data_IF_120083298573
#
_entry.id   IF_120083298573
#
_cell.length_a   1.000
_cell.length_b   1.000
_cell.length_c   1.000
_cell.angle_alpha   90.00
_cell.angle_beta   90.00
_cell.angle_gamma   90.00
#
_symmetry.space_group_name_H-M   'P 1'
#
loop_
_entity.id
_entity.type
_entity.pdbx_description
1 polymer ?
#
# COMPACT_ATOMS: atom_id res chain seq x y z
N UNK A 1 -16.31 -14.37 2.32
CA UNK A 1 -15.80 -13.37 1.25
C UNK A 1 -13.98 -13.97 1.25
N UNK A 2 -13.41 -13.91 0.50
CA UNK A 2 -12.27 -14.11 0.40
C UNK A 2 -11.12 -13.13 0.62
N UNK A 3 -10.03 -13.51 1.06
CA UNK A 3 -9.19 -11.87 1.90
C UNK A 3 -7.89 -12.62 1.02
N UNK A 4 -7.59 -11.53 0.36
CA UNK A 4 -5.66 -10.74 0.34
C UNK A 4 -5.12 -10.10 0.75
N UNK A 5 -4.17 -10.31 1.07
CA UNK A 5 -2.89 -9.47 1.86
C UNK A 5 -2.28 -9.47 0.57
N UNK A 6 -1.91 -7.82 0.20
CA UNK A 6 -0.84 -7.66 -0.72
C UNK A 6 0.48 -6.93 -0.13
N UNK A 7 1.72 -7.34 -0.11
CA UNK A 7 2.30 -6.28 0.38
C UNK A 7 3.85 -6.26 -0.43
N UNK A 8 3.65 -4.40 -0.36
CA UNK A 8 4.67 -3.88 -1.22
C UNK A 8 5.30 -3.46 -0.58
N UNK A 9 6.80 -4.16 -0.44
CA UNK A 9 8.57 -3.56 -0.11
C UNK A 9 8.90 -2.53 -0.88
N UNK A 10 8.87 -2.30 -2.01
CA UNK A 10 9.97 -1.45 -3.07
C UNK A 10 9.08 -0.45 -3.13
N UNK A 11 10.02 1.07 -3.06
CA UNK A 11 9.55 2.12 -3.28
C UNK A 11 8.76 2.13 -4.74
N UNK A 12 8.35 3.36 -4.51
CA UNK A 12 6.65 3.77 -5.41
C UNK A 12 7.65 3.75 -7.00
N UNK A 13 8.71 4.26 -6.78
CA UNK A 13 9.61 4.51 -8.34
C UNK A 13 10.35 4.20 -8.71
N UNK A 14 10.75 3.52 -9.96
CA UNK A 14 11.99 3.06 -10.25
C UNK A 14 11.69 1.09 -10.66
N UNK A 15 10.58 0.74 -10.33
CA UNK A 15 10.63 -0.86 -10.83
C UNK A 15 8.92 -0.58 -10.59
N UNK A 16 8.53 -1.89 -11.23
CA UNK A 16 6.92 -1.96 -12.04
C UNK A 16 6.36 -2.36 -10.48
N UNK A 17 6.86 -2.99 -8.96
CA UNK A 17 6.09 -3.34 -8.12
C UNK A 17 5.27 -2.66 -7.23
N UNK A 18 5.15 -1.38 -7.23
CA UNK A 18 4.00 -0.70 -6.99
C UNK A 18 3.11 -0.43 -7.78
N UNK A 19 3.21 -0.31 -9.32
CA UNK A 19 2.07 -0.57 -10.31
C UNK A 19 1.36 -1.53 -10.01
N UNK A 20 2.06 -2.74 -10.00
CA UNK A 20 1.66 -4.06 -9.89
C UNK A 20 0.80 -4.63 -8.42
N UNK A 21 1.17 -3.89 -7.66
CA UNK A 21 0.73 -3.97 -6.29
C UNK A 21 -0.53 -3.60 -6.62
N UNK A 22 -1.13 -2.00 -6.41
CA UNK A 22 -1.83 -1.93 -6.93
C UNK A 22 -3.10 -1.74 -7.86
N UNK A 23 -2.09 -2.35 -9.05
CA UNK A 23 -3.05 -3.02 -10.23
C UNK A 23 -4.29 -4.69 -9.65
N UNK A 24 -3.09 -5.41 -8.55
CA UNK A 24 -3.86 -6.48 -8.18
C UNK A 24 -4.72 -6.37 -6.91
N UNK A 25 -4.37 -5.01 -6.22
CA UNK A 25 -5.13 -4.62 -5.08
C UNK A 25 -6.47 -4.46 -6.07
N UNK A 26 -6.54 -3.28 -7.13
CA UNK A 26 -8.33 -3.13 -7.64
C UNK A 26 -8.42 -4.36 -8.57
N UNK A 27 -8.21 -5.16 -8.96
CA UNK A 27 -8.52 -6.45 -9.71
C UNK A 27 -8.99 -7.30 -8.56
N UNK A 28 -8.55 -7.29 -6.93
CA UNK A 28 -9.33 -8.09 -6.03
C UNK A 28 -10.21 -7.63 -5.47
N UNK A 29 -10.52 -6.09 -5.33
CA UNK A 29 -11.63 -5.51 -5.13
C UNK A 29 -13.08 -5.86 -6.13
N UNK A 30 -12.84 -5.66 -7.49
CA UNK A 30 -13.60 -6.32 -8.62
C UNK A 30 -14.12 -7.43 -8.05
N UNK A 31 -13.49 -8.21 -7.86
CA UNK A 31 -13.58 -9.94 -7.54
C UNK A 31 -14.25 -9.82 -6.20
N UNK A 32 -14.27 -8.89 -5.98
CA UNK A 32 -15.66 -8.93 -4.52
C UNK A 32 -14.47 -9.38 -2.98
N UNK A 33 -13.42 -9.24 -3.53
CA UNK A 33 -12.21 -9.89 -2.00
C UNK A 33 -11.99 -8.72 -1.61
N UNK A 34 -11.99 -9.58 0.10
CA UNK A 34 -11.19 -8.08 1.04
C UNK A 34 -9.90 -7.90 0.88
N UNK A 35 -9.78 -6.51 0.03
CA UNK A 35 -8.57 -6.62 0.15
C UNK A 35 -7.78 -5.60 1.05
N UNK A 36 -6.47 -6.22 1.35
CA UNK A 36 -5.84 -5.71 2.66
C UNK A 36 -4.22 -5.06 1.66
N UNK A 37 -3.99 -4.15 1.17
CA UNK A 37 -2.42 -3.37 0.43
C UNK A 37 -1.75 -3.11 1.97
N UNK A 38 -0.39 -3.41 1.95
CA UNK A 38 0.02 -3.54 3.46
C UNK A 38 1.86 -2.86 2.65
N UNK A 39 2.17 -1.68 3.32
CA UNK A 39 2.97 -0.84 2.81
C UNK A 39 4.40 -1.00 4.08
N UNK A 40 5.49 -1.50 3.30
CA UNK A 40 6.75 -1.98 4.60
C UNK A 40 7.80 -1.64 3.71
N UNK A 41 8.62 -1.67 4.76
CA UNK A 41 9.95 -1.28 3.76
C UNK A 41 10.24 0.20 3.49
N UNK A 42 10.60 0.39 2.72
CA UNK A 42 10.87 1.36 1.08
C UNK A 42 9.40 1.69 0.76
N UNK A 43 8.23 0.26 0.80
CA UNK A 43 7.08 0.85 0.64
C UNK A 43 5.98 1.63 1.15
N UNK A 44 6.70 2.08 2.12
CA UNK A 44 5.84 3.33 2.88
C UNK A 44 5.88 4.69 2.19
N UNK A 45 6.62 4.82 1.53
CA UNK A 45 6.84 5.81 0.34
C UNK A 45 5.98 6.19 -0.55
N UNK A 46 5.18 4.88 -0.48
CA UNK A 46 3.64 5.02 -1.59
C UNK A 46 3.06 5.77 -1.25
N UNK A 47 3.07 5.64 0.00
CA UNK A 47 1.94 6.32 0.47
C UNK A 47 2.09 7.74 1.35
N UNK A 48 3.48 8.00 0.68
CA UNK A 48 3.36 9.53 1.28
C UNK A 48 2.31 10.57 -0.17
N UNK A 49 2.53 12.01 1.00
CA UNK A 49 1.53 13.36 0.00
C UNK A 49 2.36 13.69 -0.89
N UNK A 50 1.64 14.74 -1.27
CA UNK A 50 2.23 15.44 -2.85
C UNK A 50 3.71 14.54 -3.50
N UNK A 51 3.09 13.53 -4.01
CA UNK A 51 4.24 12.92 -5.10
C UNK A 51 4.18 14.04 -6.33
N UNK A 52 5.13 14.27 -6.61
CA UNK A 52 4.89 15.14 -8.65
C UNK A 52 5.75 14.07 -9.34
N UNK A 53 4.54 13.36 -10.31
CA UNK A 53 5.83 13.03 -11.24
C UNK A 53 5.15 13.83 -12.94
N UNK A 54 5.05 14.87 -12.74
CA UNK A 54 4.72 15.72 -13.53
C UNK A 54 5.75 16.14 -15.03
N UNK A 55 6.88 15.64 -14.65
CA UNK A 55 8.09 16.08 -15.77
C UNK A 55 8.75 14.11 -15.59
N UNK A 56 7.71 13.21 -15.59
CA UNK A 56 8.32 11.84 -15.23
C UNK A 56 7.11 10.79 -16.44
N UNK A 57 7.25 10.19 -17.01
CA UNK A 57 6.68 8.74 -17.85
C UNK A 57 5.59 8.27 -16.80
N UNK A 58 6.06 8.33 -15.26
CA UNK A 58 4.77 7.50 -13.84
C UNK A 58 4.12 8.07 -13.78
N UNK A 59 3.34 7.18 -13.62
CA UNK A 59 1.82 7.32 -13.11
C UNK A 59 2.03 7.65 -11.41
N UNK A 60 0.96 8.44 -11.30
CA UNK A 60 1.27 9.06 -9.87
C UNK A 60 0.51 7.95 -8.62
N UNK A 61 1.89 6.94 -8.14
CA UNK A 61 1.62 6.09 -7.29
C UNK A 61 0.63 6.58 -5.89
N UNK A 62 0.19 8.15 -5.57
CA UNK A 62 -0.34 9.03 -4.51
C UNK A 62 -1.67 8.24 -5.26
N UNK A 63 -1.91 8.56 -6.52
CA UNK A 63 -3.49 8.52 -6.91
C UNK A 63 -3.88 7.06 -6.79
N UNK A 64 -2.81 6.65 -7.33
CA UNK A 64 -3.05 4.90 -7.19
C UNK A 64 -3.26 4.13 -5.43
N UNK A 65 -2.61 5.12 -4.65
CA UNK A 65 -3.29 4.34 -2.93
C UNK A 65 -4.71 4.85 -2.95
N UNK A 66 -4.67 5.80 -3.48
CA UNK A 66 -6.25 7.14 -2.81
C UNK A 66 -7.04 6.03 -3.57
N UNK A 67 -6.97 5.95 -5.25
CA UNK A 67 -8.37 4.65 -5.52
C UNK A 67 -8.27 3.68 -4.81
N UNK A 68 -7.38 2.85 -4.64
CA UNK A 68 -7.40 1.63 -3.31
C UNK A 68 -8.69 1.84 -2.70
N UNK A 69 -8.52 2.96 -1.77
CA UNK A 69 -9.15 3.26 -0.52
C UNK A 69 -10.27 3.71 -0.80
N UNK A 70 -10.43 4.11 -1.36
CA UNK A 70 -11.97 5.24 -2.50
C UNK A 70 -12.87 3.75 -3.01
N UNK A 71 -12.43 2.60 -3.80
CA UNK A 71 -12.83 1.32 -3.98
C UNK A 71 -12.57 0.44 -2.89
N UNK A 72 -12.23 0.94 -1.89
CA UNK A 72 -12.68 -0.22 -0.43
C UNK A 72 -11.66 -1.17 0.04
N UNK A 73 -10.30 -0.85 -0.31
CA UNK A 73 -9.07 -1.63 -0.01
C UNK A 73 -8.90 -1.21 1.61
N UNK A 74 -8.51 -1.91 2.21
CA UNK A 74 -7.48 -1.26 3.61
C UNK A 74 -6.49 -1.25 3.31
N UNK A 75 -5.44 0.20 3.61
CA UNK A 75 -4.30 0.45 3.17
C UNK A 75 -3.97 0.58 4.43
N UNK A 76 -2.43 -0.47 4.90
CA UNK A 76 -1.69 -0.04 6.06
C UNK A 76 -0.31 0.35 5.43
N UNK A 77 -0.20 1.05 6.77
CA UNK A 77 1.91 1.63 6.69
C UNK A 77 2.39 1.31 7.82
N UNK A 78 3.11 0.19 7.55
CA UNK A 78 4.28 -0.38 8.71
C UNK A 78 5.27 1.08 9.73
N UNK A 79 4.69 1.01 10.98
CA UNK A 79 4.87 1.61 11.87
C UNK A 79 6.33 2.36 11.71
N UNK A 80 7.15 0.81 12.00
CA UNK A 80 8.57 1.29 11.98
C UNK A 80 9.04 1.75 10.52
N UNK A 81 8.45 0.83 9.76
CA UNK A 81 9.41 0.99 8.16
C UNK A 81 9.63 3.12 8.00
N UNK A 82 8.00 3.39 8.42
CA UNK A 82 7.59 4.95 8.10
C UNK A 82 8.92 5.89 9.13
N UNK A 83 9.43 5.12 10.14
CA UNK A 83 10.09 6.02 11.33
C UNK A 83 11.58 5.80 10.24
N UNK A 84 11.78 4.39 9.74
CA UNK A 84 13.09 4.18 9.23
C UNK A 84 13.46 5.29 8.01
N UNK A 85 12.47 5.29 7.22
CA UNK A 85 12.03 6.25 6.18
C UNK A 85 11.70 7.67 6.57
N UNK A 86 12.27 8.03 7.63
CA UNK A 86 12.22 9.42 8.16
C UNK A 86 10.55 10.27 7.32
N UNK A 87 9.81 9.65 7.32
CA UNK A 87 8.08 10.24 7.58
C UNK A 87 7.70 10.54 8.60
N UNK A 88 7.30 11.69 8.32
CA UNK A 88 6.29 12.07 9.19
C UNK A 88 4.57 11.61 9.27
N UNK A 89 4.18 11.96 10.01
CA UNK A 89 2.60 11.19 10.17
C UNK A 89 1.64 11.90 9.43
N UNK A 90 2.08 13.13 9.47
CA UNK A 90 1.43 14.37 8.22
C UNK A 90 1.71 14.41 6.68
N UNK A 91 2.84 13.45 6.61
CA UNK A 91 3.34 13.24 5.24
C UNK A 91 2.35 11.72 4.83
N UNK A 92 1.90 11.31 5.48
CA UNK A 92 0.43 10.27 5.04
C UNK A 92 -0.65 10.58 4.34
N UNK A 93 -1.28 10.08 3.49
CA UNK A 93 -2.27 9.78 2.58
C UNK A 93 -3.23 9.72 3.78
N UNK A 94 -4.49 10.41 3.84
CA UNK A 94 -5.42 10.45 5.06
C UNK A 94 -6.13 9.17 4.61
N UNK A 95 -6.60 8.16 5.25
CA UNK A 95 -7.31 7.38 5.08
C UNK A 95 -6.48 6.04 5.19
N UNK A 96 -4.58 6.25 5.01
CA UNK A 96 -3.38 5.14 5.24
C UNK A 96 -3.60 4.99 6.87
N UNK A 97 -4.15 3.27 7.18
CA UNK A 97 -3.74 3.15 9.01
C UNK A 97 -2.53 2.88 9.06
N UNK A 98 -1.46 3.60 9.89
CA UNK A 98 -0.80 3.09 10.44
C UNK A 98 -0.88 1.85 11.64
N UNK A 99 0.11 1.39 11.09
CA UNK A 99 0.22 -0.14 11.82
C UNK A 99 1.50 -1.21 12.35
N UNK A 100 1.20 -1.04 13.65
CA UNK A 100 2.81 -1.98 14.22
C UNK A 100 2.51 -3.41 13.47
N UNK A 101 3.90 -3.78 13.86
CA UNK A 101 4.54 -5.37 13.42
C UNK A 101 3.19 -6.30 13.94
N UNK A 102 2.63 -6.57 14.92
CA UNK A 102 1.67 -7.31 15.66
C UNK A 102 0.43 -7.49 14.34
N UNK A 103 0.13 -6.41 14.75
CA UNK A 103 -0.86 -5.81 13.93
C UNK A 103 -1.08 -6.76 12.18
N UNK A 104 0.00 -6.07 11.27
CA UNK A 104 0.39 -6.35 10.31
C UNK A 104 0.67 -7.95 9.95
N UNK A 105 1.09 -8.53 11.33
CA UNK A 105 1.27 -10.20 11.76
C UNK A 105 -0.09 -10.68 11.59
N UNK A 106 -0.78 -9.90 12.28
CA UNK A 106 -2.39 -10.90 12.34
C UNK A 106 -3.30 -10.55 11.08
N UNK A 107 -2.96 -9.88 10.44
CA UNK A 107 -3.64 -9.79 9.21
C UNK A 107 -3.13 -10.77 8.09
N UNK A 108 -1.82 -10.72 8.26
CA UNK A 108 -1.00 -11.28 7.07
C UNK A 108 -2.11 -12.93 7.46
N UNK A 109 -1.79 -13.57 8.71
CA UNK A 109 -2.13 -14.34 9.02
C UNK A 109 -3.80 -15.10 8.64
N UNK A 110 -4.58 -13.73 9.12
CA UNK A 110 -6.02 -14.27 8.77
C UNK A 110 -6.55 -13.96 7.10
N UNK A 111 -5.34 -13.74 6.32
CA UNK A 111 -5.62 -13.49 4.63
C UNK A 111 -5.99 -14.89 4.11
N UNK A 112 -6.28 -15.51 3.32
CA UNK A 112 -6.83 -16.28 2.81
C UNK A 112 -5.61 -16.31 1.84
N UNK A 113 -4.72 -15.59 0.97
CA UNK A 113 -3.82 -15.63 0.23
C UNK A 113 -3.08 -14.12 0.49
N UNK A 114 -1.65 -14.07 0.01
CA UNK A 114 -0.52 -13.19 0.04
C UNK A 114 0.33 -13.23 -1.19
N UNK A 115 0.68 -11.87 -1.13
CA UNK A 115 1.12 -11.77 -2.23
C UNK A 115 2.34 -10.62 -2.07
N UNK A 116 3.46 -10.74 -2.33
CA UNK A 116 4.57 -10.08 -1.86
C UNK A 116 5.40 -9.70 -3.00
N UNK A 117 5.52 -8.04 -3.21
CA UNK A 117 5.97 -7.41 -4.19
C UNK A 117 7.35 -6.13 -3.49
#
# INVERSE_FOLDING_TARGET
MESISIILRRPPYGTVDAPEAIRHALGGIIEDMAVKLILADGGVNAAKKRQDTSNTEYSSIESGIKDCIDMGADVYADKTSIKEEHLENDDIIDGVIIANSSEIAEIIKESDTTMIF
#
